data_IF_174683233006
#
_entry.id   IF_174683233006
#
_cell.length_a   1.000
_cell.length_b   1.000
_cell.length_c   1.000
_cell.angle_alpha   90.00
_cell.angle_beta   90.00
_cell.angle_gamma   90.00
#
_symmetry.space_group_name_H-M   'P 1'
#
loop_
_entity.id
_entity.type
_entity.pdbx_description
1 polymer ?
#
# COMPACT_ATOMS: atom_id res chain seq x y z
N UNK A 1 -49.83 16.58 -12.47
CA UNK A 1 -49.16 17.94 -12.04
C UNK A 1 -48.60 18.14 -11.21
N UNK A 2 -49.07 17.26 -10.01
CA UNK A 2 -48.55 17.54 -8.59
C UNK A 2 -46.97 16.90 -8.43
N UNK A 3 -46.66 16.03 -8.88
CA UNK A 3 -45.22 15.75 -8.93
C UNK A 3 -44.35 15.73 -9.53
N UNK A 4 -44.28 16.91 -10.62
CA UNK A 4 -43.35 17.56 -11.36
C UNK A 4 -42.66 18.89 -10.39
N UNK A 5 -43.46 19.58 -9.35
CA UNK A 5 -43.04 20.63 -8.55
C UNK A 5 -41.93 19.65 -7.46
N UNK A 6 -42.17 18.91 -7.32
CA UNK A 6 -41.37 17.71 -6.56
C UNK A 6 -40.18 16.81 -7.13
N UNK A 7 -40.26 16.75 -8.35
CA UNK A 7 -39.37 16.85 -9.41
C UNK A 7 -38.09 17.29 -9.78
N UNK A 8 -38.75 18.48 -9.79
CA UNK A 8 -37.78 20.08 -9.65
C UNK A 8 -37.14 20.07 -8.76
N UNK A 9 -37.65 20.24 -7.45
CA UNK A 9 -37.08 20.44 -6.09
C UNK A 9 -35.68 19.42 -6.19
N UNK A 10 -35.94 18.30 -6.31
CA UNK A 10 -35.02 17.08 -6.00
C UNK A 10 -34.17 17.13 -7.21
N UNK A 11 -34.46 17.55 -8.37
CA UNK A 11 -33.33 17.75 -9.37
C UNK A 11 -32.13 19.03 -8.94
N UNK A 12 -32.68 20.01 -8.97
CA UNK A 12 -32.36 21.48 -8.18
C UNK A 12 -31.73 21.33 -7.05
N UNK A 13 -32.08 20.86 -6.07
CA UNK A 13 -31.31 20.24 -4.77
C UNK A 13 -29.95 19.23 -4.94
N UNK A 14 -30.29 18.53 -5.87
CA UNK A 14 -29.23 17.41 -6.20
C UNK A 14 -28.28 18.22 -7.47
N UNK A 15 -28.09 18.81 -8.25
CA UNK A 15 -27.08 19.59 -8.70
C UNK A 15 -26.46 20.11 -7.69
N UNK A 16 -26.63 20.96 -6.94
CA UNK A 16 -25.87 21.85 -5.80
C UNK A 16 -25.35 21.22 -4.43
N UNK A 17 -26.13 19.93 -3.99
CA UNK A 17 -25.58 19.03 -3.18
C UNK A 17 -24.27 18.20 -3.33
N UNK A 18 -24.47 18.17 -4.36
CA UNK A 18 -23.22 17.56 -5.19
C UNK A 18 -22.02 17.95 -4.91
N UNK A 19 -21.69 18.69 -5.52
CA UNK A 19 -20.78 19.37 -4.92
C UNK A 19 -20.04 19.87 -3.73
N UNK A 20 -21.02 20.32 -3.09
CA UNK A 20 -21.16 19.58 -1.50
C UNK A 20 -20.63 18.70 -1.03
N UNK A 21 -21.54 17.58 -1.31
CA UNK A 21 -20.82 16.09 -0.99
C UNK A 21 -19.07 15.63 -1.46
N UNK A 22 -18.95 15.94 -2.78
CA UNK A 22 -17.75 16.33 -3.02
C UNK A 22 -16.19 16.47 -2.34
N UNK A 23 -16.83 18.05 -2.02
CA UNK A 23 -16.00 18.13 -0.93
C UNK A 23 -15.69 18.12 0.66
N UNK A 24 -16.87 17.67 1.48
CA UNK A 24 -17.02 17.90 2.38
C UNK A 24 -17.47 15.86 2.89
N UNK A 25 -17.72 15.18 1.90
CA UNK A 25 -18.07 13.53 2.45
C UNK A 25 -17.47 12.62 1.18
N UNK A 26 -15.99 12.75 1.08
CA UNK A 26 -15.52 11.83 -0.32
C UNK A 26 -15.64 10.36 0.01
N UNK A 27 -16.07 9.80 1.16
CA UNK A 27 -16.22 8.29 1.46
C UNK A 27 -17.54 8.03 0.94
N UNK A 28 -18.68 9.00 0.89
CA UNK A 28 -19.43 7.93 0.25
C UNK A 28 -19.65 8.42 -1.50
N UNK A 29 -18.88 9.13 -1.82
CA UNK A 29 -18.29 8.45 -3.71
C UNK A 29 -17.48 7.64 -4.01
N UNK A 30 -17.73 7.11 -5.13
CA UNK A 30 -17.54 5.73 -5.77
C UNK A 30 -15.96 6.52 -5.81
N UNK A 31 -14.53 5.93 -5.73
CA UNK A 31 -13.47 6.33 -6.16
C UNK A 31 -12.71 6.67 -7.51
N UNK A 32 -13.73 6.77 -8.13
CA UNK A 32 -14.08 7.10 -9.73
C UNK A 32 -14.14 9.00 -9.60
N UNK A 33 -14.66 9.21 -8.46
CA UNK A 33 -15.13 10.24 -8.07
C UNK A 33 -14.17 11.51 -6.99
N UNK A 34 -12.79 10.67 -6.69
CA UNK A 34 -12.40 11.00 -5.36
C UNK A 34 -11.21 11.51 -6.21
N UNK A 35 -10.30 12.72 -6.13
CA UNK A 35 -9.29 13.32 -6.48
C UNK A 35 -8.04 12.67 -5.73
N UNK A 36 -6.96 12.41 -6.56
CA UNK A 36 -5.57 11.94 -5.92
C UNK A 36 -5.43 12.25 -4.78
N UNK A 37 -5.11 13.59 -5.25
CA UNK A 37 -4.79 14.29 -3.45
C UNK A 37 -5.39 14.51 -2.23
N UNK A 38 -6.84 13.99 -2.36
CA UNK A 38 -7.98 13.71 -1.63
C UNK A 38 -7.97 12.02 -1.13
N UNK A 39 -7.51 11.44 -2.02
CA UNK A 39 -6.86 9.70 -1.82
C UNK A 39 -5.51 9.65 -1.17
N UNK A 40 -4.50 10.57 -1.23
CA UNK A 40 -3.59 10.45 -0.54
C UNK A 40 -3.99 10.72 0.90
N UNK A 41 -4.40 11.91 1.36
CA UNK A 41 -4.98 12.38 2.20
C UNK A 41 -5.39 11.37 3.01
N UNK A 42 -6.64 10.63 2.65
CA UNK A 42 -7.26 9.28 2.81
C UNK A 42 -6.31 8.44 3.07
N UNK A 43 -5.44 7.70 2.82
CA UNK A 43 -4.59 6.85 3.05
C UNK A 43 -3.44 7.08 4.14
N UNK A 44 -3.29 8.82 4.05
CA UNK A 44 -2.42 8.71 5.33
C UNK A 44 -3.05 8.62 6.57
N UNK A 45 -4.44 9.23 6.56
CA UNK A 45 -5.13 9.48 8.06
C UNK A 45 -5.65 7.89 8.19
N UNK A 46 -5.59 7.03 7.44
CA UNK A 46 -5.95 5.31 7.80
C UNK A 46 -4.15 4.68 8.20
N UNK A 47 -3.15 5.49 7.51
CA UNK A 47 -1.78 4.77 8.06
C UNK A 47 -1.61 5.61 9.70
N UNK A 48 -1.95 7.01 9.80
CA UNK A 48 -1.74 7.02 11.36
C UNK A 48 -3.04 6.41 12.41
N UNK A 49 -3.88 5.92 11.41
CA UNK A 49 -4.70 5.02 12.60
C UNK A 49 -4.02 3.49 12.73
N UNK A 50 -3.96 2.92 11.55
CA UNK A 50 -2.85 1.52 12.01
C UNK A 50 -1.87 1.65 12.42
N UNK A 51 -0.78 2.72 12.85
CA UNK A 51 0.51 3.09 13.41
C UNK A 51 -0.48 3.00 15.14
N UNK A 52 -0.93 3.91 15.33
CA UNK A 52 -1.81 3.90 16.72
C UNK A 52 -2.12 2.47 16.75
N UNK A 53 -3.11 1.74 15.98
CA UNK A 53 -3.39 0.33 16.61
C UNK A 53 -1.94 -0.52 16.81
N UNK A 54 -1.18 -0.42 15.74
CA UNK A 54 0.03 -1.43 16.04
C UNK A 54 0.95 -1.02 17.31
N UNK A 55 0.88 0.13 17.28
CA UNK A 55 1.79 0.53 18.78
C UNK A 55 0.82 -0.13 20.19
N UNK A 56 -0.71 0.34 20.07
CA UNK A 56 -1.17 -0.10 20.88
C UNK A 56 -0.95 -2.11 21.54
N UNK A 57 -0.98 -2.82 20.21
CA UNK A 57 -0.90 -4.16 19.90
C UNK A 57 -0.01 -4.89 20.44
N UNK A 58 1.16 -4.20 20.14
CA UNK A 58 2.68 -4.09 20.48
C UNK A 58 2.85 -4.25 22.13
N UNK A 59 2.68 -3.21 22.31
CA UNK A 59 2.25 -3.09 24.19
C UNK A 59 1.35 -3.98 24.63
N UNK A 60 0.50 -4.56 24.41
CA UNK A 60 -0.83 -5.82 24.66
C UNK A 60 0.16 -7.22 23.75
N UNK A 61 1.51 -7.12 23.60
CA UNK A 61 1.75 -7.91 22.77
C UNK A 61 1.95 -9.56 23.79
N UNK A 62 2.08 -9.41 24.92
CA UNK A 62 2.23 -10.52 25.76
C UNK A 62 0.80 -10.99 25.82
N UNK A 63 -0.11 -10.69 25.45
CA UNK A 63 -1.45 -10.92 25.52
C UNK A 63 -1.70 -11.40 24.15
N UNK A 64 -1.32 -11.12 22.90
CA UNK A 64 -1.33 -12.28 21.86
C UNK A 64 -0.84 -13.27 21.73
N UNK A 65 0.28 -13.83 22.54
CA UNK A 65 1.50 -14.94 22.57
C UNK A 65 -0.27 -15.37 23.22
N UNK A 66 -0.96 -16.29 22.15
CA UNK A 66 -1.88 -17.56 22.26
C UNK A 66 -0.62 -19.10 22.97
N UNK A 67 -0.79 -19.11 24.37
CA UNK A 67 -0.47 -20.15 24.46
C UNK A 67 -0.14 -21.15 23.58
N UNK A 68 0.96 -21.73 22.47
CA UNK A 68 0.90 -22.79 22.19
C UNK A 68 1.55 -23.85 22.90
N UNK A 69 0.57 -24.31 24.43
CA UNK A 69 0.41 -25.32 24.59
C UNK A 69 -0.19 -25.81 24.38
N UNK A 70 0.16 -26.81 22.94
CA UNK A 70 -0.70 -27.68 22.70
C UNK A 70 0.13 -28.87 21.67
N UNK A 71 0.21 -29.81 21.90
CA UNK A 71 1.47 -30.87 20.95
C UNK A 71 1.76 -30.42 20.15
N UNK A 72 3.19 -29.93 19.10
CA UNK A 72 3.44 -29.85 17.84
C UNK A 72 3.15 -31.58 17.69
N UNK A 73 2.26 -31.95 17.23
CA UNK A 73 2.12 -33.54 16.90
C UNK A 73 0.82 -33.93 17.39
N UNK A 74 -0.26 -34.18 16.17
CA UNK A 74 -1.85 -34.48 16.36
C UNK A 74 -2.52 -33.46 16.36
N UNK A 75 -2.58 -32.86 14.91
CA UNK A 75 -2.96 -32.64 13.75
C UNK A 75 -3.56 -33.44 13.26
N UNK A 76 -4.76 -34.34 12.86
CA UNK A 76 -4.62 -35.44 11.71
C UNK A 76 -4.47 -34.92 10.59
N UNK A 77 -3.35 -34.79 9.87
CA UNK A 77 -2.95 -35.08 8.48
C UNK A 77 -4.31 -35.15 7.57
N UNK A 78 -4.72 -34.25 6.71
CA UNK A 78 -6.06 -35.06 6.06
C UNK A 78 -7.49 -34.21 6.66
N UNK A 79 -7.62 -33.18 7.34
CA UNK A 79 -8.81 -32.20 8.05
C UNK A 79 -8.65 -31.68 6.82
N UNK A 80 -9.77 -31.05 5.94
CA UNK A 80 -10.13 -31.14 5.27
C UNK A 80 -10.43 -29.14 5.47
N UNK A 81 -10.07 -29.07 6.87
CA UNK A 81 -10.66 -27.63 7.61
C UNK A 81 -9.56 -27.27 8.32
N UNK A 82 -8.45 -27.89 8.89
CA UNK A 82 -7.55 -27.63 9.85
C UNK A 82 -7.55 -26.04 9.95
N UNK A 83 -7.15 -25.67 8.37
CA UNK A 83 -6.54 -24.31 9.04
C UNK A 83 -7.88 -23.21 9.71
N UNK A 84 -8.85 -23.26 9.15
CA UNK A 84 -10.32 -22.73 9.66
C UNK A 84 -10.60 -22.69 10.65
N UNK A 85 -10.16 -24.00 11.59
CA UNK A 85 -10.49 -24.36 12.95
C UNK A 85 -9.35 -23.68 13.71
N UNK A 86 -7.75 -23.16 13.32
CA UNK A 86 -6.84 -22.33 14.27
C UNK A 86 -6.92 -21.17 13.85
N UNK A 87 -7.79 -20.89 13.07
CA UNK A 87 -8.31 -19.38 12.78
C UNK A 87 -9.28 -19.08 13.28
N UNK A 88 -10.33 -20.03 13.76
CA UNK A 88 -11.35 -19.72 15.11
C UNK A 88 -10.76 -19.71 16.29
N UNK A 89 -9.93 -20.75 16.47
CA UNK A 89 -9.09 -20.88 18.08
C UNK A 89 -8.38 -19.44 17.80
N UNK A 90 -7.41 -19.27 17.43
CA UNK A 90 -6.03 -18.06 17.32
C UNK A 90 -7.07 -16.71 17.66
N UNK A 91 -8.22 -16.49 16.57
CA UNK A 91 -8.92 -15.05 16.64
C UNK A 91 -10.27 -15.19 18.30
N UNK A 92 -10.79 -16.54 18.19
CA UNK A 92 -11.79 -16.54 19.65
C UNK A 92 -10.55 -16.51 20.57
N UNK A 93 -9.40 -16.71 20.76
CA UNK A 93 -8.69 -16.18 22.03
C UNK A 93 -8.42 -14.75 22.68
N UNK A 94 -8.61 -14.23 21.52
CA UNK A 94 -8.27 -12.64 21.71
C UNK A 94 -9.25 -11.84 22.50
N UNK A 95 -8.62 -10.77 23.03
CA UNK A 95 -9.29 -9.69 23.79
C UNK A 95 -10.45 -8.69 22.88
N UNK A 96 -11.34 -8.23 23.29
CA UNK A 96 -12.05 -7.51 21.96
C UNK A 96 -11.50 -6.26 21.98
N UNK A 97 -10.98 -5.65 22.75
CA UNK A 97 -9.92 -4.74 21.84
C UNK A 97 -8.64 -4.95 21.03
N UNK A 98 -8.00 -6.28 21.47
CA UNK A 98 -7.13 -6.40 19.89
C UNK A 98 -7.51 -6.56 18.80
N UNK A 99 -8.88 -7.26 19.13
CA UNK A 99 -9.90 -7.52 17.76
C UNK A 99 -10.12 -6.52 16.59
N UNK A 100 -10.56 -5.45 17.29
CA UNK A 100 -10.57 -3.93 16.83
C UNK A 100 -9.53 -3.30 16.28
N UNK A 101 -8.24 -3.66 16.87
CA UNK A 101 -7.20 -3.01 16.48
C UNK A 101 -6.23 -4.05 15.41
N UNK A 102 -6.50 -5.33 15.44
CA UNK A 102 -6.02 -5.35 14.35
C UNK A 102 -6.92 -5.91 13.02
N UNK A 103 -8.46 -5.81 13.54
CA UNK A 103 -8.64 -5.20 12.10
C UNK A 103 -8.48 -4.15 11.36
N UNK A 104 -8.46 -3.09 12.37
CA UNK A 104 -7.88 -1.70 11.76
C UNK A 104 -6.70 -2.04 11.30
N UNK A 105 -5.80 -2.69 11.29
CA UNK A 105 -4.51 -2.76 11.15
C UNK A 105 -4.43 -3.66 9.98
N UNK A 106 -5.45 -4.78 9.42
CA UNK A 106 -5.40 -5.34 8.48
C UNK A 106 -6.67 -4.82 7.49
N UNK A 107 -6.62 -3.15 7.65
CA UNK A 107 -7.93 -2.54 6.61
C UNK A 107 -8.99 -2.84 6.79
N UNK A 108 -9.29 -3.33 7.72
CA UNK A 108 -10.85 -4.19 7.98
C UNK A 108 -11.70 -3.00 8.72
N UNK A 109 -13.45 -3.17 8.28
CA UNK A 109 -14.16 -2.40 8.86
C UNK A 109 -14.26 -2.56 10.23
N UNK A 110 -14.18 -1.63 11.15
CA UNK A 110 -14.25 -1.84 12.43
C UNK A 110 -15.59 -1.71 12.82
N UNK A 111 -16.71 -0.82 12.24
CA UNK A 111 -17.98 -0.73 12.68
C UNK A 111 -18.61 -2.11 12.92
N UNK A 112 -19.48 -2.81 14.02
CA UNK A 112 -20.20 -3.45 14.68
C UNK A 112 -19.51 -4.35 15.58
N UNK A 113 -20.25 -5.53 16.19
CA UNK A 113 -19.36 -5.74 17.85
C UNK A 113 -18.51 -6.68 17.50
N UNK A 114 -17.70 -7.17 18.17
CA UNK A 114 -16.80 -7.84 18.54
C UNK A 114 -16.84 -9.45 17.42
N UNK A 115 -18.05 -10.03 17.59
CA UNK A 115 -18.22 -10.69 16.73
C UNK A 115 -18.57 -10.59 15.17
N UNK A 116 -18.75 -9.79 14.94
CA UNK A 116 -18.63 -9.51 13.30
C UNK A 116 -17.16 -9.00 13.02
N UNK A 117 -16.69 -8.68 13.58
CA UNK A 117 -15.12 -8.03 14.04
C UNK A 117 -14.16 -9.43 13.81
N UNK A 118 -14.74 -10.08 14.83
CA UNK A 118 -13.72 -11.43 14.82
C UNK A 118 -13.94 -12.33 13.61
N UNK A 119 -14.94 -12.33 13.04
CA UNK A 119 -15.79 -13.30 11.39
C UNK A 119 -15.09 -12.45 10.62
N UNK A 120 -15.00 -11.03 10.01
CA UNK A 120 -14.06 -10.27 9.67
C UNK A 120 -12.25 -10.98 9.19
N UNK A 121 -12.15 -10.59 10.50
CA UNK A 121 -10.62 -11.38 10.89
C UNK A 121 -10.38 -12.74 9.91
N UNK A 122 -11.31 -13.85 10.57
CA UNK A 122 -11.27 -15.20 10.39
C UNK A 122 -11.05 -14.80 8.55
N UNK A 123 -12.02 -14.67 8.15
CA UNK A 123 -12.27 -14.52 6.91
C UNK A 123 -11.22 -13.98 5.95
N UNK A 124 -10.77 -12.92 6.38
CA UNK A 124 -9.38 -12.30 6.06
C UNK A 124 -8.25 -13.04 6.09
N UNK A 125 -7.88 -13.85 7.04
CA UNK A 125 -6.74 -14.56 6.88
C UNK A 125 -6.46 -15.70 6.10
N UNK A 126 -7.97 -16.14 5.82
CA UNK A 126 -8.35 -17.26 4.88
C UNK A 126 -8.35 -16.75 3.60
N UNK A 127 -8.43 -15.48 3.19
CA UNK A 127 -7.92 -14.55 1.83
C UNK A 127 -6.61 -14.61 1.91
N UNK A 128 -6.19 -14.36 3.00
CA UNK A 128 -4.48 -13.43 2.67
C UNK A 128 -3.92 -14.42 2.47
N UNK A 129 -4.03 -15.76 2.79
CA UNK A 129 -3.48 -17.42 2.43
C UNK A 129 -3.98 -17.82 1.27
N UNK A 130 -4.99 -17.65 0.52
CA UNK A 130 -5.06 -18.07 -0.60
C UNK A 130 -4.34 -16.73 -1.34
N UNK A 131 -4.60 -15.69 -1.37
CA UNK A 131 -3.65 -14.10 -2.39
C UNK A 131 -2.55 -14.66 -2.23
N UNK A 132 -1.43 -14.90 -0.87
CA UNK A 132 0.22 -15.35 -0.95
C UNK A 132 0.32 -16.19 -1.89
N UNK A 133 -0.10 -17.18 -1.83
CA UNK A 133 -0.28 -18.77 -2.47
C UNK A 133 -0.14 -18.16 -4.03
N UNK A 134 -1.27 -17.49 -4.45
CA UNK A 134 -1.55 -16.75 -5.86
C UNK A 134 -0.45 -15.83 -5.94
N UNK A 135 0.14 -15.55 -5.10
CA UNK A 135 1.59 -14.19 -5.28
C UNK A 135 3.04 -15.23 -5.46
N UNK A 136 2.98 -16.33 -4.50
CA UNK A 136 3.83 -17.27 -4.58
C UNK A 136 4.44 -18.16 -5.35
N UNK A 137 3.45 -18.12 -6.53
CA UNK A 137 3.48 -18.82 -7.86
C UNK A 137 3.03 -20.49 -7.83
N UNK A 138 2.46 -20.45 -6.44
CA UNK A 138 2.04 -22.30 -5.92
C UNK A 138 0.68 -22.50 -6.06
N UNK A 139 0.14 -21.58 -7.17
CA UNK A 139 -1.18 -22.09 -7.70
C UNK A 139 -1.88 -23.40 -7.52
N UNK A 140 -2.62 -24.28 -7.03
CA UNK A 140 -2.64 -25.29 -6.85
C UNK A 140 -3.16 -25.41 -8.14
N UNK A 141 -3.78 -26.32 -8.72
CA UNK A 141 -3.89 -27.28 -9.87
C UNK A 141 -3.56 -27.42 -11.54
N UNK A 142 -2.17 -26.87 -12.06
CA UNK A 142 -1.65 -26.68 -13.43
C UNK A 142 -0.48 -27.86 -13.04
N UNK A 143 -0.37 -28.79 -13.01
CA UNK A 143 1.20 -29.55 -12.91
C UNK A 143 1.60 -30.10 -14.64
N UNK A 144 0.89 -28.91 -15.22
CA UNK A 144 0.84 -29.70 -16.59
C UNK A 144 0.85 -28.70 -18.04
N UNK A 145 1.11 -27.59 -17.77
CA UNK A 145 2.03 -26.82 -19.16
C UNK A 145 3.13 -26.24 -18.09
N UNK A 146 3.99 -26.52 -19.83
CA UNK A 146 5.52 -26.14 -18.88
C UNK A 146 6.47 -24.86 -19.09
N UNK A 147 5.60 -23.86 -18.56
CA UNK A 147 5.82 -22.71 -18.26
C UNK A 147 6.99 -22.47 -16.57
N UNK A 148 7.52 -22.19 -16.92
CA UNK A 148 8.70 -22.23 -15.75
C UNK A 148 8.03 -21.84 -14.77
N UNK A 149 8.59 -22.06 -12.83
CA UNK A 149 8.35 -21.78 -12.14
C UNK A 149 8.77 -20.32 -11.63
N UNK A 150 8.09 -19.70 -12.12
CA UNK A 150 8.25 -18.01 -11.98
C UNK A 150 8.39 -17.38 -11.02
N UNK A 151 8.93 -16.84 -10.56
CA UNK A 151 10.39 -16.41 -9.11
C UNK A 151 8.63 -15.76 -8.76
N UNK A 152 8.83 -15.67 -7.29
CA UNK A 152 7.97 -14.67 -6.60
C UNK A 152 8.10 -12.95 -7.16
N UNK A 153 8.98 -12.66 -7.52
CA UNK A 153 9.61 -11.19 -8.17
C UNK A 153 8.48 -11.36 -8.98
N UNK A 154 8.02 -12.23 -10.19
CA UNK A 154 7.22 -12.14 -11.14
C UNK A 154 5.29 -11.81 -10.82
N UNK A 155 4.82 -12.10 -9.89
CA UNK A 155 3.77 -12.37 -9.59
C UNK A 155 3.14 -11.07 -8.31
N UNK A 156 4.32 -10.42 -7.57
CA UNK A 156 4.05 -9.27 -7.04
C UNK A 156 3.63 -8.16 -8.09
N UNK A 157 2.68 -7.64 -7.55
CA UNK A 157 2.19 -6.18 -8.41
C UNK A 157 3.60 -4.94 -7.99
N UNK A 158 3.57 -4.35 -9.25
CA UNK A 158 4.70 -3.23 -9.83
C UNK A 158 4.27 -1.90 -9.80
N UNK A 159 2.97 -1.95 -10.06
CA UNK A 159 2.47 -0.17 -9.65
C UNK A 159 2.37 -0.36 -8.08
N UNK A 160 2.50 1.14 -8.14
CA UNK A 160 2.76 1.92 -6.50
C UNK A 160 0.94 1.73 -5.98
N UNK A 161 -0.26 1.67 -6.66
CA UNK A 161 -1.46 1.76 -6.39
C UNK A 161 -2.04 -0.15 -5.70
N UNK A 162 -1.25 -1.15 -6.78
CA UNK A 162 -1.04 -2.60 -6.40
C UNK A 162 -0.03 -3.02 -5.21
N UNK A 163 0.80 -2.64 -4.84
CA UNK A 163 1.94 -2.58 -4.12
C UNK A 163 0.93 -1.69 -2.58
N UNK A 164 0.60 -0.30 -2.59
CA UNK A 164 0.53 0.07 -1.78
C UNK A 164 -0.85 -0.78 -1.00
N UNK A 165 -2.02 -1.54 -1.51
CA UNK A 165 -3.22 -2.00 -1.48
C UNK A 165 -2.56 -3.56 -0.97
N UNK A 166 -2.04 -4.63 -1.54
CA UNK A 166 -0.89 -5.51 -1.19
C UNK A 166 -0.37 -5.42 0.28
N UNK A 167 0.13 -4.53 0.45
CA UNK A 167 0.78 -3.81 1.61
C UNK A 167 0.00 -3.66 2.71
N UNK A 168 -1.40 -2.70 2.50
CA UNK A 168 -2.21 -2.28 3.35
C UNK A 168 -2.72 -3.55 3.44
N UNK A 169 -3.76 -4.73 3.19
CA UNK A 169 -4.67 -5.49 2.85
C UNK A 169 -3.64 -6.55 4.04
N UNK A 170 -2.44 -6.58 4.59
CA UNK A 170 -1.46 -7.22 5.24
C UNK A 170 -1.15 -6.53 6.48
N UNK A 171 -1.42 -5.37 6.53
CA UNK A 171 -0.95 -4.37 8.04
C UNK A 171 0.45 -3.69 7.84
N UNK A 172 0.76 -4.28 6.86
CA UNK A 172 2.10 -3.67 6.68
C UNK A 172 1.80 -1.70 5.92
N UNK A 173 3.18 -1.20 6.15
CA UNK A 173 2.89 0.10 6.07
C UNK A 173 2.87 0.68 4.78
N UNK A 174 2.09 1.22 3.84
CA UNK A 174 1.85 1.41 2.49
C UNK A 174 1.53 3.06 1.97
N UNK A 175 1.94 3.95 3.45
CA UNK A 175 1.69 5.40 3.31
C UNK A 175 3.23 6.01 3.54
N UNK A 176 3.70 7.26 2.50
CA UNK A 176 5.08 7.87 3.32
C UNK A 176 5.68 6.82 3.48
N UNK A 177 5.93 6.02 2.34
CA UNK A 177 7.03 5.60 2.28
C UNK A 177 7.17 5.14 0.51
N UNK A 178 8.15 4.68 -0.15
CA UNK A 178 8.64 4.82 -1.49
C UNK A 178 8.41 3.09 -1.59
N UNK A 179 8.10 2.82 -3.23
CA UNK A 179 7.60 1.83 -3.56
C UNK A 179 8.71 0.28 -3.88
N UNK A 180 10.24 0.47 -3.51
CA UNK A 180 11.12 -0.06 -3.14
C UNK A 180 10.86 -0.90 -1.85
N UNK A 181 10.76 0.42 -1.34
CA UNK A 181 10.75 0.16 0.35
C UNK A 181 9.12 -1.17 0.60
N UNK A 182 7.98 -0.56 -0.15
CA UNK A 182 6.80 -1.29 -0.15
C UNK A 182 7.10 -2.94 -0.57
N UNK A 183 7.91 -2.88 -1.54
CA UNK A 183 7.52 -4.20 -2.31
C UNK A 183 8.90 -4.89 -1.48
N UNK A 184 9.94 -4.85 -0.52
CA UNK A 184 10.61 -5.16 0.06
C UNK A 184 10.13 -5.72 1.09
N UNK A 185 9.06 -4.75 1.88
CA UNK A 185 8.06 -5.52 3.06
C UNK A 185 7.19 -6.38 2.68
N UNK A 186 6.87 -6.34 1.28
CA UNK A 186 5.61 -7.44 1.09
C UNK A 186 6.11 -9.20 0.56
N UNK A 187 7.62 -8.44 -0.08
CA UNK A 187 8.59 -9.98 -0.31
C UNK A 187 9.43 -10.63 1.06
N UNK A 188 8.83 -9.62 1.81
CA UNK A 188 9.63 -10.30 3.48
C UNK A 188 8.18 -11.00 3.96
N UNK A 189 7.33 -10.07 4.30
CA UNK A 189 6.04 -10.94 4.40
C UNK A 189 6.35 -12.43 3.45
N UNK A 190 5.77 -12.65 1.58
CA UNK A 190 5.67 -13.41 1.38
C UNK A 190 6.81 -14.98 1.95
N UNK A 191 8.35 -14.82 2.19
CA UNK A 191 8.93 -14.95 2.92
C UNK A 191 8.69 -16.06 4.10
N UNK A 192 8.09 -15.37 4.31
CA UNK A 192 7.27 -15.81 6.70
C UNK A 192 6.46 -16.96 5.96
N UNK A 193 5.29 -16.56 4.87
CA UNK A 193 3.91 -16.57 4.71
C UNK A 193 4.21 -18.20 3.67
N UNK A 194 4.84 -17.97 2.62
CA UNK A 194 4.94 -18.40 1.80
C UNK A 194 6.96 -19.43 1.87
N UNK A 195 7.38 -19.50 2.99
CA UNK A 195 8.44 -20.76 2.89
C UNK A 195 8.93 -21.40 2.16
N UNK A 196 10.05 -21.84 1.31
CA UNK A 196 10.44 -22.32 0.17
C UNK A 196 10.31 -24.11 1.03
N UNK A 197 10.11 -25.05 -0.44
CA UNK A 197 9.84 -26.46 0.41
C UNK A 197 10.46 -27.07 1.52
N UNK A 198 9.59 -27.49 2.40
CA UNK A 198 10.11 -28.05 3.89
C UNK A 198 9.95 -27.47 5.22
N UNK A 199 9.86 -26.17 4.75
CA UNK A 199 9.06 -25.26 6.19
C UNK A 199 7.66 -25.53 6.34
N UNK A 200 8.03 -24.90 7.44
CA UNK A 200 6.42 -25.32 8.50
C UNK A 200 5.37 -23.57 7.80
N UNK A 201 4.15 -23.78 6.95
CA UNK A 201 3.39 -22.62 6.95
C UNK A 201 3.36 -21.89 8.30
N UNK A 202 2.86 -20.79 8.35
CA UNK A 202 2.81 -20.12 9.57
C UNK A 202 1.63 -20.08 10.24
N UNK A 203 1.47 -20.43 11.61
CA UNK A 203 0.16 -20.12 12.25
C UNK A 203 -0.88 -19.46 12.02
N UNK A 204 -1.84 -19.64 12.40
CA UNK A 204 -3.13 -18.46 12.41
C UNK A 204 -2.53 -17.34 13.57
N UNK A 205 -1.88 -17.62 14.44
CA UNK A 205 -1.26 -16.91 15.42
C UNK A 205 -0.53 -16.10 15.42
N UNK A 206 0.90 -16.57 14.56
CA UNK A 206 1.81 -16.20 14.28
C UNK A 206 1.42 -15.01 13.25
N UNK A 207 0.43 -15.34 11.88
CA UNK A 207 0.30 -14.73 10.97
C UNK A 207 -0.36 -13.07 11.65
N UNK A 208 -0.84 -13.07 12.24
CA UNK A 208 -1.70 -12.37 13.44
C UNK A 208 -1.02 -11.59 13.83
N UNK A 209 0.48 -11.92 14.17
CA UNK A 209 1.93 -10.73 14.50
C UNK A 209 2.25 -10.74 14.02
N UNK A 210 2.55 -11.14 12.17
CA UNK A 210 3.50 -10.49 11.75
C UNK A 210 3.48 -8.92 11.26
N UNK A 211 2.56 -8.52 10.99
CA UNK A 211 2.21 -6.99 10.58
C UNK A 211 3.11 -6.43 11.86
N UNK A 212 2.98 -6.78 13.26
CA UNK A 212 3.34 -6.01 14.28
C UNK A 212 4.49 -6.19 14.49
N UNK A 213 5.40 -7.18 13.39
CA UNK A 213 7.11 -7.55 13.53
C UNK A 213 7.52 -6.56 12.25
N UNK A 214 6.36 -6.80 11.34
CA UNK A 214 7.14 -5.98 9.78
C UNK A 214 6.50 -4.72 9.55
N UNK A 215 5.88 -4.51 10.76
CA UNK A 215 5.28 -2.75 10.29
C UNK A 215 6.15 -1.76 10.13
N UNK A 216 7.42 -1.61 10.89
CA UNK A 216 8.66 -0.85 10.54
C UNK A 216 10.18 -1.43 10.27
N UNK A 217 9.97 -2.60 9.73
CA UNK A 217 11.07 -3.50 10.34
C UNK A 217 12.89 -3.44 8.50
N UNK A 218 11.75 -1.96 7.48
CA UNK A 218 12.62 -1.83 6.43
C UNK A 218 13.84 -0.77 6.86
N UNK A 219 14.73 -0.88 6.86
CA UNK A 219 15.96 0.21 7.48
C UNK A 219 16.24 1.50 7.39
N UNK A 220 15.67 1.73 5.91
CA UNK A 220 15.84 3.07 5.22
C UNK A 220 15.07 4.16 6.07
N UNK A 221 14.28 4.38 7.11
CA UNK A 221 13.42 5.04 7.85
C UNK A 221 13.55 5.33 9.24
N UNK A 222 14.10 4.52 10.05
CA UNK A 222 14.86 4.46 11.44
C UNK A 222 15.35 6.04 11.97
N UNK A 223 15.80 6.52 10.74
CA UNK A 223 16.79 7.57 11.47
C UNK A 223 16.46 8.94 11.10
N UNK A 224 14.86 8.67 10.95
CA UNK A 224 14.44 10.60 11.05
C UNK A 224 13.34 10.91 11.92
N UNK A 225 13.12 10.42 12.78
CA UNK A 225 11.83 10.03 14.06
C UNK A 225 12.52 9.99 15.54
N UNK A 226 13.84 9.77 15.88
CA UNK A 226 13.92 9.38 17.30
C UNK A 226 15.20 10.41 17.88
N UNK A 227 15.14 11.14 17.42
CA UNK A 227 16.95 12.46 17.25
C UNK A 227 16.30 13.98 17.69
N UNK A 228 15.08 13.63 18.05
CA UNK A 228 14.68 15.14 18.66
C UNK A 228 14.66 14.99 20.20
N UNK A 229 14.80 14.27 21.22
CA UNK A 229 15.03 13.90 22.07
C UNK A 229 16.47 13.38 23.02
N UNK A 230 17.51 13.75 22.85
CA UNK A 230 18.70 13.46 23.78
C UNK A 230 19.65 14.34 23.60
N UNK A 231 20.01 15.35 24.19
CA UNK A 231 21.40 16.45 24.27
C UNK A 231 22.17 15.13 24.85
N UNK A 232 23.48 14.77 24.50
CA UNK A 232 24.68 15.26 24.90
C UNK A 232 25.52 14.06 23.57
N UNK A 233 26.94 14.65 23.49
CA UNK A 233 27.29 13.85 22.32
C UNK A 233 28.54 12.51 22.82
N UNK A 234 28.67 11.53 21.95
CA UNK A 234 29.70 11.12 21.69
C UNK A 234 30.19 11.11 20.08
N UNK A 235 31.80 11.31 20.36
CA UNK A 235 32.89 11.49 19.36
C UNK A 235 32.55 9.92 19.03
N UNK A 236 33.29 10.09 17.20
CA UNK A 236 33.62 8.74 16.37
C UNK A 236 32.00 7.86 15.88
N UNK A 237 31.18 8.68 14.63
CA UNK A 237 31.46 7.71 13.32
C UNK A 237 30.83 8.86 12.65
N UNK A 238 31.52 9.63 11.99
CA UNK A 238 31.57 10.78 11.07
C UNK A 238 31.92 10.44 9.71
N UNK A 239 32.86 9.59 9.40
CA UNK A 239 33.82 9.06 8.16
C UNK A 239 33.00 8.58 7.12
N UNK A 240 31.79 7.34 7.46
CA UNK A 240 31.15 6.28 6.44
C UNK A 240 29.63 7.27 6.31
N UNK A 241 28.89 7.96 6.77
CA UNK A 241 27.76 8.26 6.31
C UNK A 241 27.97 9.49 5.81
N UNK A 242 29.18 10.43 5.65
CA UNK A 242 29.15 11.55 5.26
C UNK A 242 29.95 11.25 3.65
N UNK A 243 29.87 9.85 3.62
CA UNK A 243 30.70 9.97 1.69
C UNK A 243 29.07 9.11 0.95
N UNK A 244 28.35 8.85 1.94
CA UNK A 244 27.17 8.13 0.74
C UNK A 244 25.94 9.28 0.85
N UNK A 245 25.86 9.97 1.73
CA UNK A 245 24.95 11.65 1.52
C UNK A 245 26.18 12.38 0.63
N UNK A 246 26.99 12.73 0.66
CA UNK A 246 27.66 13.35 -0.31
C UNK A 246 27.49 12.79 -1.60
N UNK A 247 27.51 11.56 -2.11
CA UNK A 247 27.48 11.06 -3.02
C UNK A 247 25.75 10.93 -4.02
N UNK A 248 24.96 10.90 -2.52
CA UNK A 248 23.52 10.62 -2.75
C UNK A 248 23.52 12.04 -3.30
N UNK A 249 23.99 13.32 -2.89
CA UNK A 249 23.87 14.66 -3.16
C UNK A 249 24.19 15.13 -4.30
N UNK A 250 25.40 14.36 -5.06
CA UNK A 250 26.18 14.32 -6.40
C UNK A 250 25.42 13.97 -7.27
N UNK A 251 24.62 12.93 -6.96
CA UNK A 251 23.86 12.27 -8.27
C UNK A 251 22.73 13.24 -8.35
N UNK A 252 22.29 13.70 -6.86
CA UNK A 252 20.45 14.60 -7.33
C UNK A 252 21.02 15.79 -7.69
N UNK A 253 22.26 16.27 -7.72
CA UNK A 253 23.12 17.24 -8.66
C UNK A 253 22.78 17.17 -9.91
N UNK A 254 23.27 16.03 -10.43
CA UNK A 254 23.24 15.87 -11.51
C UNK A 254 22.18 15.47 -12.55
N UNK A 255 21.19 14.81 -11.68
CA UNK A 255 19.54 14.70 -12.25
C UNK A 255 18.63 16.03 -12.58
N UNK A 256 19.18 17.12 -11.39
CA UNK A 256 19.02 18.31 -11.69
C UNK A 256 19.31 18.84 -13.02
N UNK A 257 20.72 19.07 -13.06
CA UNK A 257 21.58 19.46 -14.13
C UNK A 257 21.16 18.62 -15.63
N UNK A 258 20.77 17.52 -15.65
CA UNK A 258 20.03 16.99 -16.81
C UNK A 258 18.73 17.57 -17.15
N UNK A 259 18.17 17.49 -16.15
CA UNK A 259 16.88 18.09 -16.54
C UNK A 259 16.73 19.33 -16.66
N UNK A 260 17.39 20.17 -15.82
CA UNK A 260 17.75 21.72 -16.76
C UNK A 260 18.18 21.59 -18.44
N UNK A 261 18.88 20.90 -18.60
CA UNK A 261 19.32 20.78 -20.31
C UNK A 261 18.38 20.25 -21.08
N UNK A 262 17.61 18.86 -20.53
CA UNK A 262 16.49 18.57 -21.24
C UNK A 262 15.20 19.80 -21.53
N UNK A 263 14.98 20.34 -20.32
CA UNK A 263 14.13 21.89 -20.18
C UNK A 263 14.65 23.04 -21.20
N UNK A 264 15.81 23.21 -21.42
CA UNK A 264 16.36 23.86 -22.51
C UNK A 264 16.40 24.11 -24.23
N UNK A 265 16.76 22.29 -23.99
CA UNK A 265 16.65 21.86 -25.32
C UNK A 265 14.82 22.18 -26.05
N UNK A 266 13.98 21.60 -25.33
CA UNK A 266 12.48 21.84 -25.43
C UNK A 266 11.35 23.41 -25.49
N UNK A 267 12.60 23.95 -24.81
CA UNK A 267 12.39 25.30 -25.04
C UNK A 267 13.03 25.82 -26.20
N UNK A 268 14.29 25.07 -26.70
CA UNK A 268 15.02 25.50 -28.10
C UNK A 268 13.94 24.96 -28.91
N UNK A 269 13.69 23.60 -28.94
CA UNK A 269 12.92 23.09 -30.12
C UNK A 269 11.71 24.20 -30.80
N UNK A 270 10.33 24.38 -29.61
CA UNK A 270 9.57 25.10 -29.12
C UNK A 270 9.76 26.73 -30.05
N UNK A 271 10.80 27.54 -29.95
CA UNK A 271 10.91 28.44 -30.39
C UNK A 271 11.54 28.38 -31.96
N UNK A 272 12.67 27.35 -32.25
CA UNK A 272 12.46 26.91 -33.93
C UNK A 272 11.16 26.42 -34.74
N UNK A 273 10.13 25.62 -33.81
CA UNK A 273 9.15 25.16 -34.74
C UNK A 273 8.16 26.70 -34.65
N UNK A 274 8.15 27.67 -33.42
CA UNK A 274 7.41 28.93 -33.62
C UNK A 274 8.22 29.77 -34.90
N UNK A 275 9.44 29.63 -34.98
CA UNK A 275 9.92 30.76 -36.33
C UNK A 275 9.63 30.13 -37.51
N UNK A 276 9.72 28.80 -37.84
CA UNK A 276 8.96 27.77 -38.87
C UNK A 276 7.67 28.28 -38.74
N UNK A 277 6.98 28.14 -38.22
CA UNK A 277 5.55 28.88 -38.53
C UNK A 277 5.11 30.35 -38.70
N UNK A 278 5.84 31.14 -38.11
CA UNK A 278 5.81 32.33 -38.47
C UNK A 278 6.65 32.26 -40.10
N UNK A 279 7.65 32.29 -40.61
CA UNK A 279 8.33 32.28 -41.76
C UNK A 279 7.10 31.62 -42.68
N UNK A 280 6.57 30.12 -42.26
CA UNK A 280 5.06 29.50 -43.62
C UNK A 280 4.18 30.62 -43.17
N UNK A 281 4.08 31.60 -42.70
CA UNK A 281 2.60 32.29 -42.76
C UNK A 281 2.88 33.55 -43.32
N UNK A 282 4.36 33.89 -43.14
CA UNK A 282 4.74 34.81 -44.43
C UNK A 282 4.96 34.45 -45.47
N UNK A 283 5.42 33.42 -46.04
CA UNK A 283 5.09 33.00 -47.40
C UNK A 283 4.02 32.82 -47.97
N UNK A 284 3.21 31.78 -47.17
CA UNK A 284 1.35 31.84 -47.42
C UNK A 284 0.78 33.50 -48.02
N UNK A 285 1.30 34.45 -46.69
CA UNK A 285 0.92 35.90 -46.60
C UNK A 285 1.15 36.78 -48.51
N UNK A 286 2.26 36.05 -49.02
CA UNK A 286 2.63 36.76 -50.80
C UNK A 286 1.72 36.57 -51.73
N UNK A 287 1.14 37.93 -51.82
CA UNK A 287 0.17 37.61 -53.07
C UNK A 287 0.91 36.83 -54.13
N UNK A 288 0.31 35.94 -55.07
CA UNK A 288 0.74 35.30 -56.15
C UNK A 288 0.46 36.13 -57.31
N UNK A 289 1.55 36.98 -57.22
CA UNK A 289 1.87 37.82 -58.72
C UNK A 289 2.29 36.84 -59.73
N UNK A 290 1.45 36.01 -60.21
CA UNK A 290 1.96 35.46 -61.62
C UNK A 290 1.25 34.47 -61.90
N UNK A 291 -0.43 35.15 -62.53
CA UNK A 291 -0.79 34.89 -63.81
C UNK A 291 -1.26 36.16 -64.55
N UNK A 292 -0.59 36.69 -65.50
CA UNK A 292 -1.33 37.03 -66.49
C UNK A 292 -0.18 36.72 -67.87
#
# INVERSE_FOLDING_TARGET
MRKLPLFLAIVLILEELLPLVVIYAPGLLPSTCILPSQMTKIRGKEEDKRKEAVRRLRELSSSLTVASTGPQGATPEGSVNAWDEQVKQAVGALNPSAVKDLALTFKLATWGGSFLQRRRLSSHLSYLREDDALMAGVATGEANTGKASMSIADQVPQDVDGLARACSERGLRASGIDSVTMSEALRSWLRETQPAHGASTPSASELLQLPLRLYDATPAHQSTLTDASKETPPTASATAGAEVFAEARAVAHEVVEAEKEILERDRRAEEEVKRKMEEQEREDALPNKSRR
#
